data_IF_962242513977
#
_entry.id   IF_962242513977
#
_cell.length_a   1.000
_cell.length_b   1.000
_cell.length_c   1.000
_cell.angle_alpha   90.00
_cell.angle_beta   90.00
_cell.angle_gamma   90.00
#
_symmetry.space_group_name_H-M   'P 1'
#
loop_
_entity.id
_entity.type
_entity.pdbx_description
1 polymer ?
#
# COMPACT_ATOMS: atom_id res chain seq x y z
N UNK A 1 8.38 23.42 5.12
CA UNK A 1 7.59 24.71 5.69
C UNK A 1 8.30 25.57 4.74
N UNK A 2 7.81 26.94 4.56
CA UNK A 2 8.70 27.96 3.84
C UNK A 2 8.87 29.49 4.59
N UNK A 3 9.48 29.97 4.91
CA UNK A 3 9.46 31.62 5.35
C UNK A 3 10.12 32.11 3.91
N UNK A 4 9.40 33.08 3.45
CA UNK A 4 9.69 34.36 2.33
C UNK A 4 9.89 33.27 0.91
N UNK A 5 9.65 32.13 0.71
CA UNK A 5 10.11 30.92 0.09
C UNK A 5 11.10 30.68 -0.11
N UNK A 6 11.43 30.58 1.10
CA UNK A 6 12.66 29.75 1.31
C UNK A 6 12.31 28.50 2.17
N UNK A 7 12.86 27.28 1.94
CA UNK A 7 12.33 25.90 2.70
C UNK A 7 13.01 26.33 3.97
N UNK A 8 12.09 26.19 5.24
CA UNK A 8 12.76 25.71 6.31
C UNK A 8 13.53 24.46 6.93
N UNK A 9 14.29 24.51 7.66
CA UNK A 9 14.95 23.16 7.81
C UNK A 9 15.46 22.53 9.42
N UNK A 10 15.39 21.49 9.52
CA UNK A 10 15.29 20.77 10.86
C UNK A 10 16.84 20.57 11.37
N UNK A 11 17.00 21.05 12.84
CA UNK A 11 19.20 21.05 13.01
C UNK A 11 19.65 20.29 12.44
N UNK A 12 19.28 18.70 12.24
CA UNK A 12 19.54 18.16 11.46
C UNK A 12 19.93 18.10 9.54
N UNK A 13 19.26 19.48 9.37
CA UNK A 13 19.62 19.98 7.91
C UNK A 13 18.38 19.02 7.11
N UNK A 14 17.63 18.79 7.51
CA UNK A 14 16.78 17.50 6.63
C UNK A 14 15.28 19.11 6.23
N UNK A 15 14.59 19.12 5.48
CA UNK A 15 13.38 19.55 5.20
C UNK A 15 12.61 19.47 6.63
N UNK A 16 11.99 21.05 7.11
CA UNK A 16 11.04 20.98 7.95
C UNK A 16 9.65 20.75 7.50
N UNK A 17 9.24 19.71 7.59
CA UNK A 17 7.53 19.38 6.98
C UNK A 17 6.80 19.41 8.36
N UNK A 18 5.78 19.70 7.85
CA UNK A 18 4.34 19.88 8.99
C UNK A 18 2.76 19.41 8.05
N UNK A 19 2.55 18.72 9.37
CA UNK A 19 0.72 18.19 8.96
C UNK A 19 -0.21 19.69 9.74
N UNK A 20 -0.99 19.46 8.29
CA UNK A 20 -2.13 20.63 8.55
C UNK A 20 -3.54 20.23 8.44
N UNK A 21 -4.44 20.64 9.24
CA UNK A 21 -5.70 19.90 9.02
C UNK A 21 -6.68 21.47 8.67
N UNK A 22 -6.87 21.66 7.72
CA UNK A 22 -8.05 22.20 6.48
C UNK A 22 -8.90 21.58 6.34
N UNK A 23 -10.17 22.49 6.97
CA UNK A 23 -11.98 21.95 6.49
C UNK A 23 -11.93 22.19 5.46
N UNK A 24 -13.33 21.41 4.94
CA UNK A 24 -14.02 20.96 3.60
C UNK A 24 -13.85 22.30 3.08
N UNK A 25 -14.82 23.45 3.47
CA UNK A 25 -15.21 24.64 3.16
C UNK A 25 -13.66 25.56 2.72
N UNK A 26 -12.65 24.99 2.99
CA UNK A 26 -11.17 26.13 3.18
C UNK A 26 -10.56 25.22 1.57
N UNK A 27 -10.91 24.25 1.28
CA UNK A 27 -10.06 23.99 0.21
C UNK A 27 -11.18 23.87 -1.03
N UNK A 28 -10.60 23.74 -2.47
CA UNK A 28 -10.43 23.86 -4.02
C UNK A 28 -10.70 22.22 -4.31
N UNK A 29 -11.78 21.19 -4.36
CA UNK A 29 -11.87 20.29 -5.07
C UNK A 29 -11.80 20.12 -6.66
N UNK A 30 -10.62 19.63 -6.70
CA UNK A 30 -10.27 19.37 -8.56
C UNK A 30 -10.78 17.78 -8.83
N UNK A 31 -11.99 17.85 -9.33
CA UNK A 31 -12.30 16.65 -10.23
C UNK A 31 -11.27 15.63 -11.02
N UNK A 32 -9.83 15.59 -10.53
CA UNK A 32 -8.81 14.81 -11.56
C UNK A 32 -8.33 13.65 -11.56
N UNK A 33 -9.63 12.74 -10.84
CA UNK A 33 -9.41 10.84 -10.72
C UNK A 33 -9.89 10.40 -11.71
N UNK A 34 -9.10 10.06 -12.70
CA UNK A 34 -8.80 9.40 -13.93
C UNK A 34 -8.00 8.19 -14.42
N UNK A 35 -7.63 7.85 -13.48
CA UNK A 35 -7.22 5.90 -13.38
C UNK A 35 -7.86 5.09 -13.79
N UNK A 36 -7.23 4.10 -14.35
CA UNK A 36 -7.50 3.31 -15.17
C UNK A 36 -8.38 2.29 -13.85
N UNK A 37 -7.41 2.02 -12.64
CA UNK A 37 -8.15 1.16 -11.82
C UNK A 37 -8.40 2.16 -10.05
N UNK A 38 -8.69 1.63 -9.26
CA UNK A 38 -8.83 2.48 -8.02
C UNK A 38 -9.77 3.11 -8.27
N UNK A 39 -11.26 3.29 -9.10
CA UNK A 39 -12.33 4.51 -9.50
C UNK A 39 -12.49 4.60 -8.90
N UNK A 40 -13.26 4.05 -7.58
CA UNK A 40 -14.54 4.34 -6.59
C UNK A 40 -13.52 5.08 -4.99
N UNK A 41 -12.19 5.14 -5.50
CA UNK A 41 -10.97 6.21 -3.98
C UNK A 41 -12.08 7.55 -3.83
N UNK A 42 -12.10 7.91 -5.21
CA UNK A 42 -12.10 9.42 -5.68
C UNK A 42 -11.06 9.76 -5.21
N UNK A 43 -9.43 9.69 -5.66
CA UNK A 43 -8.62 10.56 -4.95
C UNK A 43 -7.68 11.54 -6.19
N UNK A 44 -9.33 12.91 -5.93
CA UNK A 44 -9.51 13.97 -6.40
C UNK A 44 -8.44 14.93 -5.56
N UNK A 45 -7.31 15.61 -6.50
CA UNK A 45 -6.75 16.83 -6.12
C UNK A 45 -7.44 17.82 -5.36
N UNK A 46 -7.15 18.54 -4.72
CA UNK A 46 -7.27 19.56 -4.41
C UNK A 46 -6.47 20.61 -3.69
N UNK A 47 -7.15 22.03 -3.70
CA UNK A 47 -5.89 22.96 -3.62
C UNK A 47 -6.63 23.79 -2.40
N UNK A 48 -5.15 24.51 -2.01
CA UNK A 48 -5.67 25.53 -0.75
C UNK A 48 -4.60 26.53 -0.99
N UNK A 49 -5.35 27.87 -0.82
CA UNK A 49 -4.76 28.99 -1.01
C UNK A 49 -4.98 30.28 -0.10
N UNK A 50 -4.08 30.22 -0.05
CA UNK A 50 -3.54 31.39 1.52
C UNK A 50 -4.46 31.38 2.37
N UNK A 51 -4.79 30.68 3.02
CA UNK A 51 -4.91 29.91 4.22
C UNK A 51 -5.12 30.59 5.20
N UNK A 52 -4.88 31.12 6.31
CA UNK A 52 -5.09 31.72 7.75
C UNK A 52 -4.96 29.95 8.90
N UNK A 53 -4.43 29.15 8.70
CA UNK A 53 -4.35 28.29 9.52
C UNK A 53 -3.74 28.52 11.41
N UNK A 54 -4.65 28.48 12.43
CA UNK A 54 -4.10 28.39 13.53
C UNK A 54 -3.33 27.65 14.01
N UNK A 55 -2.55 27.89 15.14
CA UNK A 55 -1.64 26.65 15.59
C UNK A 55 -2.12 26.23 15.84
N UNK A 56 -3.14 25.62 16.35
CA UNK A 56 -4.10 24.31 16.97
C UNK A 56 -4.13 23.49 15.82
N UNK A 57 -4.26 23.64 14.38
CA UNK A 57 -4.42 22.53 13.21
C UNK A 57 -3.06 22.36 12.82
N UNK A 58 -2.01 22.66 12.88
CA UNK A 58 -0.59 22.02 12.62
C UNK A 58 -0.03 21.48 13.47
N UNK A 59 0.32 20.35 13.38
CA UNK A 59 1.21 19.46 14.04
C UNK A 59 2.36 18.64 13.45
N UNK A 60 3.50 17.88 14.25
CA UNK A 60 3.91 16.96 13.86
C UNK A 60 3.26 15.77 13.66
N UNK A 61 4.46 14.76 12.90
CA UNK A 61 3.35 13.57 12.90
C UNK A 61 4.78 12.80 13.73
N UNK A 62 5.41 13.45 14.44
CA UNK A 62 6.80 12.03 14.75
C UNK A 62 5.80 12.11 16.19
N UNK A 63 6.41 10.51 17.19
CA UNK A 63 5.96 10.18 17.79
C UNK A 63 6.64 10.70 19.30
N UNK A 64 7.51 11.41 18.86
CA UNK A 64 7.94 12.63 20.19
C UNK A 64 7.03 13.87 20.47
N UNK A 65 5.86 14.22 19.81
CA UNK A 65 5.27 15.20 19.78
C UNK A 65 4.12 14.93 20.28
N UNK A 66 3.45 13.33 20.44
CA UNK A 66 2.53 13.39 20.86
C UNK A 66 2.26 13.13 22.19
N UNK A 67 1.15 13.76 22.71
CA UNK A 67 0.51 14.08 23.93
C UNK A 67 0.21 12.67 24.12
N UNK A 68 0.23 11.83 23.74
CA UNK A 68 -1.03 10.63 24.07
C UNK A 68 0.36 9.34 24.08
N UNK A 69 0.52 8.86 25.70
CA UNK A 69 1.88 7.69 25.68
C UNK A 69 1.48 6.38 25.73
N UNK A 70 -0.06 6.37 25.49
CA UNK A 70 -0.20 5.00 25.01
C UNK A 70 0.27 4.42 23.76
N UNK A 71 0.21 3.39 23.48
CA UNK A 71 1.55 2.88 22.57
C UNK A 71 0.69 2.64 21.08
N UNK A 72 -0.45 2.86 21.24
CA UNK A 72 -0.99 3.02 20.11
C UNK A 72 -0.89 4.52 19.29
N UNK A 73 -0.60 5.52 19.91
CA UNK A 73 -0.37 6.91 19.61
C UNK A 73 0.95 6.82 19.72
N UNK A 74 1.79 6.29 20.03
CA UNK A 74 3.50 6.37 19.50
C UNK A 74 3.79 5.00 18.79
N UNK A 75 2.90 4.77 17.68
CA UNK A 75 3.24 3.77 16.61
C UNK A 75 3.98 4.41 15.89
N UNK A 76 4.75 4.15 14.96
CA UNK A 76 5.66 5.44 13.80
C UNK A 76 4.54 5.61 12.83
N UNK A 77 4.30 6.27 12.34
CA UNK A 77 3.23 6.98 10.78
C UNK A 77 3.80 6.06 9.89
N UNK A 78 5.21 5.91 9.68
CA UNK A 78 5.46 5.23 8.22
C UNK A 78 5.36 3.61 8.11
N UNK A 79 5.53 3.23 8.88
CA UNK A 79 5.33 1.37 9.17
C UNK A 79 4.25 1.39 8.93
N UNK A 80 2.94 2.00 9.69
CA UNK A 80 1.65 2.31 9.64
C UNK A 80 1.02 2.08 8.50
N UNK A 81 1.55 3.50 7.81
CA UNK A 81 1.09 3.63 6.69
C UNK A 81 1.30 2.53 5.34
N UNK A 82 2.72 1.91 5.49
CA UNK A 82 3.14 0.88 4.63
C UNK A 82 2.04 -0.52 4.73
N UNK A 83 2.00 -0.72 6.13
CA UNK A 83 0.95 -2.08 6.56
C UNK A 83 -0.40 -1.54 6.18
N UNK A 84 -0.91 -0.60 6.24
CA UNK A 84 -2.29 -0.11 5.67
C UNK A 84 -2.30 -0.95 3.87
N UNK A 85 -1.44 -0.11 3.29
CA UNK A 85 -1.35 -0.50 1.75
C UNK A 85 -1.09 -1.63 1.25
N UNK A 86 0.03 -2.23 1.93
CA UNK A 86 0.09 -3.68 1.68
C UNK A 86 -0.78 -4.66 1.80
N UNK A 87 -1.57 -4.87 2.83
CA UNK A 87 -2.63 -5.55 3.12
C UNK A 87 -3.77 -5.29 2.27
N UNK A 88 -3.86 -4.17 1.55
CA UNK A 88 -4.64 -3.70 0.15
C UNK A 88 -4.59 -4.36 -0.68
N UNK A 89 -3.22 -3.91 -0.91
CA UNK A 89 -2.44 -4.91 -2.48
C UNK A 89 -2.38 -6.31 -2.17
N UNK A 90 -1.95 -6.88 -1.36
CA UNK A 90 -2.21 -8.19 -1.06
C UNK A 90 -3.36 -9.50 -1.30
N UNK A 91 -4.57 -8.30 -0.74
CA UNK A 91 -5.72 -8.80 -0.38
C UNK A 91 -6.39 -8.37 -2.18
N UNK A 92 -5.96 -7.29 -2.86
CA UNK A 92 -6.41 -7.78 -4.44
C UNK A 92 -5.70 -8.95 -5.16
N UNK A 93 -3.89 -8.99 -4.93
CA UNK A 93 -3.56 -10.26 -5.47
C UNK A 93 -4.50 -11.60 -5.04
N UNK A 94 -4.55 -11.66 -3.62
CA UNK A 94 -5.35 -12.36 -2.99
C UNK A 94 -6.58 -13.14 -4.11
N UNK A 95 -7.57 -12.03 -4.04
CA UNK A 95 -8.87 -12.36 -4.95
C UNK A 95 -8.32 -12.21 -6.67
N UNK A 96 -7.43 -11.53 -7.02
CA UNK A 96 -6.91 -11.93 -8.65
C UNK A 96 -6.49 -13.41 -8.69
N UNK A 97 -5.84 -14.04 -7.81
CA UNK A 97 -5.56 -15.67 -7.75
C UNK A 97 -6.74 -16.54 -7.84
N UNK A 98 -7.70 -16.21 -6.91
CA UNK A 98 -8.96 -17.11 -6.85
C UNK A 98 -9.71 -17.31 -7.33
N UNK A 99 -9.79 -15.37 -8.48
CA UNK A 99 -10.74 -15.50 -10.37
C UNK A 99 -9.65 -16.66 -10.80
N UNK A 100 -8.55 -16.30 -10.77
CA UNK A 100 -7.79 -17.12 -11.82
C UNK A 100 -7.72 -18.56 -11.74
N UNK A 101 -7.74 -19.31 -10.45
CA UNK A 101 -8.23 -20.17 -10.12
C UNK A 101 -9.53 -21.15 -11.25
N UNK A 102 -10.83 -20.37 -10.60
CA UNK A 102 -11.73 -20.40 -11.22
C UNK A 102 -11.76 -20.32 -12.87
N UNK A 103 -11.49 -19.45 -13.33
CA UNK A 103 -11.47 -19.15 -14.93
C UNK A 103 -10.58 -20.20 -15.45
N UNK A 104 -9.58 -20.71 -14.65
CA UNK A 104 -8.76 -22.16 -15.18
C UNK A 104 -9.84 -23.55 -15.06
N UNK A 105 -10.39 -23.35 -13.91
CA UNK A 105 -10.85 -24.95 -13.94
C UNK A 105 -12.32 -24.70 -14.90
N UNK A 106 -12.59 -23.65 -15.42
CA UNK A 106 -13.93 -23.91 -16.28
C UNK A 106 -13.31 -24.00 -17.55
N UNK A 107 -12.02 -23.54 -18.04
CA UNK A 107 -11.34 -23.63 -19.38
C UNK A 107 -11.11 -25.25 -19.62
N UNK A 108 -10.56 -26.02 -18.46
CA UNK A 108 -10.71 -27.34 -18.54
C UNK A 108 -12.13 -28.16 -18.54
N UNK A 109 -13.09 -28.05 -17.73
CA UNK A 109 -14.20 -28.34 -17.79
C UNK A 109 -14.90 -28.56 -19.14
N UNK A 110 -14.28 -27.68 -19.66
CA UNK A 110 -14.87 -27.10 -21.42
C UNK A 110 -13.99 -27.66 -22.17
N UNK A 111 -13.03 -28.38 -21.39
CA UNK A 111 -12.20 -28.89 -23.07
C UNK A 111 -11.43 -27.84 -23.55
N UNK A 112 -11.15 -26.73 -23.43
CA UNK A 112 -10.34 -25.78 -24.08
C UNK A 112 -9.15 -25.62 -23.60
N UNK A 113 -8.86 -26.07 -22.61
CA UNK A 113 -7.20 -25.79 -21.90
C UNK A 113 -6.64 -27.02 -21.32
N UNK A 114 -5.59 -27.08 -21.84
CA UNK A 114 -4.68 -28.18 -20.86
C UNK A 114 -3.84 -27.88 -19.27
N UNK A 115 -4.61 -28.68 -18.52
CA UNK A 115 -5.62 -29.08 -17.39
C UNK A 115 -4.14 -28.70 -16.19
N UNK A 116 -3.18 -29.79 -16.43
CA UNK A 116 -2.21 -29.93 -15.43
C UNK A 116 -1.15 -29.18 -15.37
N UNK A 117 -0.83 -28.20 -16.29
CA UNK A 117 0.90 -27.83 -16.07
C UNK A 117 0.29 -26.17 -15.03
N UNK A 118 -0.96 -25.70 -15.65
CA UNK A 118 -1.19 -24.57 -15.06
C UNK A 118 -1.66 -24.27 -13.80
N UNK A 119 -2.53 -25.57 -13.49
CA UNK A 119 -2.93 -25.65 -12.12
C UNK A 119 -1.67 -25.67 -11.35
N UNK A 120 -0.61 -26.66 -11.16
CA UNK A 120 0.50 -26.47 -10.65
C UNK A 120 1.21 -25.21 -10.29
N UNK A 121 1.42 -24.16 -11.39
CA UNK A 121 1.96 -23.11 -11.46
C UNK A 121 0.99 -22.13 -10.21
N UNK A 122 -0.26 -22.01 -10.32
CA UNK A 122 -1.26 -21.53 -9.80
C UNK A 122 -1.26 -21.82 -8.27
N UNK A 123 -0.65 -23.24 -7.93
CA UNK A 123 -1.38 -23.45 -6.60
C UNK A 123 -0.13 -23.50 -5.97
N UNK A 124 0.98 -23.35 -6.56
CA UNK A 124 2.61 -22.71 -6.23
C UNK A 124 2.36 -21.36 -6.27
N UNK A 125 2.34 -20.52 -6.81
CA UNK A 125 1.84 -19.10 -6.63
C UNK A 125 0.99 -18.66 -5.28
N UNK A 126 -0.27 -19.33 -5.29
CA UNK A 126 -0.96 -18.90 -4.32
C UNK A 126 -0.12 -19.83 -2.78
N UNK A 127 0.54 -21.00 -2.42
CA UNK A 127 1.30 -21.04 -1.45
C UNK A 127 2.39 -19.88 -0.80
N UNK A 128 3.27 -19.73 -2.30
CA UNK A 128 4.26 -18.30 -1.97
C UNK A 128 3.60 -17.21 -1.34
N UNK A 129 2.40 -16.65 -1.68
CA UNK A 129 1.67 -15.40 -1.46
C UNK A 129 1.10 -15.51 0.15
N UNK A 130 0.87 -16.34 0.07
CA UNK A 130 0.05 -16.94 1.64
C UNK A 130 1.36 -17.07 2.77
N UNK A 131 2.34 -17.66 2.33
CA UNK A 131 3.44 -18.02 3.43
C UNK A 131 4.43 -16.25 3.55
N UNK A 132 4.52 -15.75 2.45
CA UNK A 132 5.27 -14.27 2.46
C UNK A 132 3.88 -13.23 3.08
N UNK A 133 2.91 -13.39 2.94
CA UNK A 133 1.43 -12.60 3.91
C UNK A 133 1.76 -12.98 5.25
N UNK A 134 1.73 -14.43 5.31
CA UNK A 134 1.78 -14.92 6.90
C UNK A 134 3.25 -13.88 7.52
N UNK A 135 4.28 -14.34 7.22
CA UNK A 135 5.48 -13.69 7.18
C UNK A 135 5.47 -12.33 7.64
N UNK A 136 4.83 -11.74 6.53
CA UNK A 136 4.23 -10.02 7.06
C UNK A 136 3.25 -10.28 7.98
N UNK A 137 2.64 -10.38 8.62
CA UNK A 137 1.77 -10.33 9.57
C UNK A 137 2.56 -10.56 11.00
N UNK A 138 3.58 -11.90 10.78
CA UNK A 138 4.28 -11.77 12.11
C UNK A 138 5.09 -10.60 12.20
N UNK A 139 5.64 -10.22 10.89
CA UNK A 139 6.81 -9.04 11.03
C UNK A 139 5.84 -7.71 12.00
N UNK A 140 4.52 -7.51 11.72
CA UNK A 140 3.69 -6.56 12.07
C UNK A 140 3.36 -6.90 13.50
N UNK A 141 3.13 -7.99 13.92
CA UNK A 141 3.39 -8.63 15.43
C UNK A 141 3.98 -8.27 15.82
N UNK A 142 5.37 -9.02 15.50
CA UNK A 142 6.60 -8.46 16.27
C UNK A 142 7.00 -6.83 16.63
N UNK A 143 6.38 -6.27 15.55
CA UNK A 143 6.41 -4.78 15.66
C UNK A 143 5.77 -3.93 17.06
N UNK A 144 4.81 -4.56 17.27
CA UNK A 144 3.80 -4.19 17.98
C UNK A 144 4.49 -4.69 19.54
N UNK A 145 4.96 -5.70 19.49
CA UNK A 145 5.65 -6.50 20.69
C UNK A 145 6.47 -5.74 21.12
N UNK A 146 7.71 -5.34 20.29
CA UNK A 146 8.67 -4.45 20.22
C UNK A 146 8.45 -3.07 20.82
N UNK A 147 7.47 -2.37 20.45
CA UNK A 147 7.19 -1.22 20.83
C UNK A 147 6.35 -0.98 22.47
N UNK A 148 6.06 -2.74 22.79
CA UNK A 148 5.48 -2.81 24.03
C UNK A 148 7.19 -3.10 25.07
N UNK A 149 8.21 -2.85 24.44
CA UNK A 149 9.74 -3.27 25.22
C UNK A 149 9.52 -4.93 25.14
N UNK A 150 9.06 -5.23 24.29
CA UNK A 150 9.39 -6.97 24.41
C UNK A 150 9.94 -7.43 22.89
N UNK A 151 10.66 -8.12 23.54
CA UNK A 151 11.98 -9.04 22.42
C UNK A 151 12.79 -8.60 21.48
N UNK A 152 12.58 -7.66 20.06
CA UNK A 152 13.96 -7.50 19.49
C UNK A 152 13.79 -6.03 19.66
N UNK A 153 14.55 -4.93 18.70
CA UNK A 153 14.73 -3.82 19.49
C UNK A 153 13.57 -3.23 18.42
N UNK A 154 12.45 -1.78 18.43
CA UNK A 154 11.99 -1.14 17.77
C UNK A 154 12.70 -0.79 16.04
N UNK A 155 13.93 -0.18 16.19
CA UNK A 155 14.48 -0.24 15.15
C UNK A 155 14.42 -1.46 13.97
N UNK A 156 14.44 -2.05 14.67
CA UNK A 156 14.70 -3.97 13.83
C UNK A 156 13.33 -4.06 13.36
N UNK A 157 12.52 -4.02 14.19
CA UNK A 157 11.29 -4.17 14.10
C UNK A 157 10.33 -3.66 13.21
N UNK A 158 10.54 -2.41 12.97
CA UNK A 158 10.09 -1.28 12.00
C UNK A 158 10.91 -1.26 10.41
N UNK A 159 12.25 -1.47 10.51
CA UNK A 159 12.66 -2.00 9.62
C UNK A 159 12.11 -3.24 9.07
N UNK A 160 12.26 -4.28 9.39
CA UNK A 160 11.41 -5.51 8.88
C UNK A 160 10.09 -5.21 8.23
N UNK A 161 9.44 -4.31 8.78
CA UNK A 161 7.61 -4.11 8.11
C UNK A 161 8.29 -3.53 6.78
N UNK A 162 9.52 -2.48 6.91
CA UNK A 162 9.67 -1.45 5.54
C UNK A 162 9.85 -2.71 4.42
N UNK A 163 10.78 -3.50 4.68
CA UNK A 163 11.33 -4.56 4.12
C UNK A 163 10.52 -5.92 3.59
N UNK A 164 9.98 -5.93 4.64
CA UNK A 164 8.24 -7.64 4.11
C UNK A 164 7.53 -6.79 3.18
N UNK A 165 7.25 -5.15 3.65
CA UNK A 165 6.23 -4.42 2.71
C UNK A 165 6.74 -4.53 1.33
N UNK A 166 7.82 -4.23 1.17
CA UNK A 166 8.18 -3.86 -0.32
C UNK A 166 8.70 -5.54 -1.01
N UNK A 167 8.83 -6.39 -0.09
CA UNK A 167 8.76 -7.93 -0.65
C UNK A 167 7.71 -8.07 -1.11
N UNK A 168 6.56 -8.03 -0.39
CA UNK A 168 5.33 -8.79 -0.66
C UNK A 168 4.47 -8.00 -2.04
N UNK A 169 4.45 -6.76 -2.20
CA UNK A 169 4.25 -5.75 -3.15
C UNK A 169 4.69 -6.86 -4.63
N UNK A 170 6.51 -6.67 -3.98
CA UNK A 170 6.72 -7.27 -5.80
C UNK A 170 6.31 -8.77 -5.90
N UNK A 171 6.28 -9.65 -4.92
CA UNK A 171 5.89 -10.72 -5.30
C UNK A 171 4.28 -10.68 -5.72
N UNK A 172 3.73 -9.70 -5.07
CA UNK A 172 2.00 -9.74 -5.36
C UNK A 172 2.33 -9.22 -7.07
N UNK A 173 3.44 -8.59 -7.60
CA UNK A 173 3.29 -8.08 -9.10
C UNK A 173 3.60 -9.48 -9.63
N UNK A 174 5.07 -10.11 -9.15
CA UNK A 174 5.19 -10.97 -9.81
C UNK A 174 4.18 -11.68 -10.30
N UNK A 175 3.96 -12.54 -9.08
CA UNK A 175 1.97 -13.28 -9.23
C UNK A 175 1.52 -13.31 -10.38
N UNK A 176 0.85 -11.96 -9.95
CA UNK A 176 0.01 -11.18 -11.19
C UNK A 176 0.59 -11.68 -12.55
N UNK A 177 1.57 -10.91 -12.98
CA UNK A 177 2.51 -10.80 -14.42
C UNK A 177 2.72 -12.66 -15.02
N UNK A 178 3.12 -13.34 -13.68
CA UNK A 178 3.42 -14.64 -14.48
C UNK A 178 1.94 -15.15 -15.16
N UNK A 179 0.83 -15.27 -14.53
CA UNK A 179 -0.45 -15.92 -14.73
C UNK A 179 -0.87 -15.02 -15.90
N UNK A 180 -1.26 -13.48 -16.08
CA UNK A 180 -1.81 -12.94 -17.00
C UNK A 180 -1.89 -13.55 -18.30
N UNK A 181 -0.77 -13.84 -19.00
CA UNK A 181 -0.89 -14.68 -20.35
C UNK A 181 -1.91 -15.31 -20.56
N UNK A 182 -2.28 -16.32 -19.34
CA UNK A 182 -2.81 -17.27 -19.54
C UNK A 182 -4.08 -17.59 -19.20
N UNK A 183 -4.60 -16.15 -19.24
CA UNK A 183 -6.28 -15.48 -18.96
C UNK A 183 -6.54 -15.67 -20.45
N UNK A 184 -6.07 -15.72 -21.20
CA UNK A 184 -7.58 -15.69 -22.71
C UNK A 184 -7.92 -14.32 -22.15
N UNK A 185 -9.21 -13.88 -23.37
CA UNK A 185 -9.91 -12.21 -23.40
C UNK A 185 -11.06 -12.39 -21.90
N UNK A 186 -10.98 -13.43 -21.45
CA UNK A 186 -11.51 -13.01 -20.02
C UNK A 186 -11.24 -11.89 -19.10
N UNK A 187 -9.93 -11.83 -18.94
CA UNK A 187 -8.73 -11.33 -18.09
C UNK A 187 -8.61 -9.79 -18.94
N UNK A 188 -9.10 -9.02 -20.04
CA UNK A 188 -8.93 -8.33 -20.50
C UNK A 188 -9.97 -7.36 -20.95
N UNK A 189 -11.14 -8.23 -20.51
CA UNK A 189 -12.68 -7.48 -20.65
C UNK A 189 -13.33 -6.42 -19.64
N UNK A 190 -12.98 -5.34 -19.69
CA UNK A 190 -13.42 -3.89 -18.53
C UNK A 190 -14.47 -4.53 -17.87
N UNK A 191 -15.39 -4.76 -17.97
CA UNK A 191 -16.64 -5.45 -17.40
C UNK A 191 -16.32 -6.70 -16.30
N UNK A 192 -15.48 -7.63 -16.74
CA UNK A 192 -14.97 -9.08 -15.50
C UNK A 192 -14.24 -8.30 -14.66
N UNK A 193 -14.60 -9.42 -13.30
CA UNK A 193 -13.86 -8.86 -12.05
C UNK A 193 -13.16 -9.00 -12.25
N UNK A 194 -12.36 -9.76 -12.94
CA UNK A 194 -10.60 -10.20 -12.45
C UNK A 194 -10.17 -9.08 -13.27
N UNK A 195 -10.42 -8.77 -14.34
CA UNK A 195 -9.61 -7.02 -15.16
C UNK A 195 -9.96 -6.07 -14.15
N UNK A 196 -11.31 -6.15 -13.31
CA UNK A 196 -11.48 -4.96 -12.58
C UNK A 196 -10.28 -4.66 -11.38
N UNK A 197 -10.30 -6.18 -10.76
CA UNK A 197 -8.87 -6.31 -9.60
C UNK A 197 -7.66 -6.21 -10.20
N UNK A 198 -7.71 -6.40 -11.55
CA UNK A 198 -6.21 -6.29 -11.99
C UNK A 198 -5.71 -4.52 -12.26
N UNK A 199 -7.01 -3.99 -12.64
CA UNK A 199 -6.84 -2.31 -12.58
C UNK A 199 -6.35 -1.72 -11.47
N UNK A 200 -7.23 -2.42 -10.44
CA UNK A 200 -7.07 -1.82 -9.17
C UNK A 200 -5.76 -2.19 -8.65
N UNK A 201 -5.14 -3.30 -8.90
CA UNK A 201 -4.01 -3.64 -7.90
C UNK A 201 -2.79 -3.07 -8.61
N UNK A 202 -2.88 -2.57 -9.87
CA UNK A 202 -2.00 -2.01 -10.72
C UNK A 202 -1.82 -0.18 -10.42
N UNK A 203 -2.99 0.27 -10.58
CA UNK A 203 -2.77 1.67 -10.04
C UNK A 203 -2.78 1.76 -8.72
N UNK A 204 -3.26 0.57 -7.77
CA UNK A 204 -2.68 1.00 -6.47
C UNK A 204 -1.01 0.71 -5.95
N UNK A 205 -0.94 -0.54 -6.61
CA UNK A 205 0.94 -0.47 -6.57
C UNK A 205 1.90 0.61 -6.94
N UNK A 206 1.29 1.58 -8.06
CA UNK A 206 1.84 3.02 -7.59
C UNK A 206 2.55 3.56 -6.91
N UNK A 207 2.16 3.22 -5.54
CA UNK A 207 1.58 4.36 -4.28
C UNK A 207 3.33 4.41 -3.99
N UNK A 208 3.88 5.60 -3.71
CA UNK A 208 4.88 6.20 -3.44
C UNK A 208 5.73 5.32 -2.74
N UNK A 209 4.73 5.04 -1.34
CA UNK A 209 5.77 4.00 -0.28
C UNK A 209 6.14 3.00 -0.75
N UNK A 210 5.37 2.13 -1.98
CA UNK A 210 5.42 0.97 -2.09
C UNK A 210 6.45 1.05 -3.88
N UNK A 211 7.23 1.83 -3.82
CA UNK A 211 7.77 1.70 -4.98
C UNK A 211 9.68 1.25 -4.35
N UNK A 212 10.22 0.33 -4.93
CA UNK A 212 11.64 0.03 -4.62
C UNK A 212 12.93 1.08 -3.96
N UNK A 213 12.52 2.55 -4.68
CA UNK A 213 13.36 3.89 -4.14
C UNK A 213 12.50 4.38 -2.88
N UNK A 214 11.28 3.92 -2.83
CA UNK A 214 10.61 4.85 -1.79
C UNK A 214 11.54 4.94 0.06
N UNK A 215 12.91 4.00 -0.17
CA UNK A 215 13.33 4.14 1.15
C UNK A 215 14.32 5.65 1.53
N UNK A 216 14.18 6.61 0.90
CA UNK A 216 14.47 7.92 0.81
C UNK A 216 13.23 9.11 1.10
N UNK A 217 12.18 8.77 0.39
CA UNK A 217 11.43 9.78 0.69
C UNK A 217 10.51 9.56 1.74
N UNK A 218 9.95 10.71 2.58
CA UNK A 218 9.16 10.50 3.48
C UNK A 218 9.48 9.81 5.12
N UNK A 219 10.58 10.54 5.90
CA UNK A 219 9.99 11.33 7.08
C UNK A 219 11.46 12.66 7.54
#
# INVERSE_FOLDING_TARGET
MHEQGQPLYNPDGTPLIQAFLLKKEEVILHTTWQAMGMKATGSHSFEARSIPVSQNRYFSISTEEATITNSLYQYPFLQLAQTTLVVTISGMAVRFLDLFTSLQEQKIKSNTGKADSILEVINTTKAQLQTSRKGFYDTVWLSWKALQGEGVSTDLALKAISDSSLSLVQLCRCSINLLFPYGGLEVVKAESEINRVWRNFHTASQHVLLKPEAQQAIL
#
